data_IF_376327809580
#
_entry.id   IF_376327809580
#
_cell.length_a   1.000
_cell.length_b   1.000
_cell.length_c   1.000
_cell.angle_alpha   90.00
_cell.angle_beta   90.00
_cell.angle_gamma   90.00
#
_symmetry.space_group_name_H-M   'P 1'
#
loop_
_entity.id
_entity.type
_entity.pdbx_description
1 polymer ?
#
# COMPACT_ATOMS: atom_id res chain seq x y z
N UNK A 1 15.82 -59.89 53.18
CA UNK A 1 15.00 -60.71 52.96
C UNK A 1 15.84 -60.69 51.23
N UNK A 2 15.67 -62.30 51.14
CA UNK A 2 16.37 -62.84 50.11
C UNK A 2 16.68 -62.78 48.17
N UNK A 3 18.05 -62.31 48.54
CA UNK A 3 18.51 -62.16 46.59
C UNK A 3 17.93 -63.29 45.92
N UNK A 4 18.41 -62.74 44.50
CA UNK A 4 18.56 -63.27 43.22
C UNK A 4 19.31 -62.88 42.30
N UNK A 5 19.99 -63.07 42.14
CA UNK A 5 20.98 -62.52 40.62
C UNK A 5 21.29 -63.56 39.74
N UNK A 6 20.90 -63.87 38.51
CA UNK A 6 21.31 -64.68 37.99
C UNK A 6 21.50 -64.07 36.59
N UNK A 7 22.48 -63.61 35.76
CA UNK A 7 23.66 -64.35 34.97
C UNK A 7 23.34 -64.50 33.41
N UNK A 8 23.06 -63.76 32.61
CA UNK A 8 24.03 -64.44 31.42
C UNK A 8 23.83 -65.28 30.05
N UNK A 9 23.76 -65.01 28.82
CA UNK A 9 24.74 -65.50 28.08
C UNK A 9 23.51 -65.20 26.94
N UNK A 10 23.90 -64.18 25.88
CA UNK A 10 25.09 -64.21 24.83
C UNK A 10 24.70 -65.57 23.58
N UNK A 11 24.36 -64.91 22.51
CA UNK A 11 25.05 -65.42 20.58
C UNK A 11 23.98 -64.42 19.97
N UNK A 12 24.98 -63.98 19.29
CA UNK A 12 25.20 -63.71 17.86
C UNK A 12 25.54 -64.75 16.98
N UNK A 13 25.65 -65.27 15.79
CA UNK A 13 25.40 -64.01 14.48
C UNK A 13 23.89 -65.31 14.07
N UNK A 14 23.69 -64.10 12.32
CA UNK A 14 23.65 -64.69 10.91
C UNK A 14 23.29 -63.82 10.05
N UNK A 15 23.90 -63.70 9.08
CA UNK A 15 23.98 -62.72 8.20
C UNK A 15 22.76 -63.43 6.97
N UNK A 16 21.94 -63.09 6.71
CA UNK A 16 21.19 -62.67 5.30
C UNK A 16 21.54 -61.86 4.59
N UNK A 17 22.05 -61.58 3.23
CA UNK A 17 22.57 -60.88 2.40
C UNK A 17 20.88 -60.51 1.73
N UNK A 18 20.37 -59.81 1.28
CA UNK A 18 19.23 -59.63 0.49
C UNK A 18 19.44 -57.79 -0.49
N UNK A 19 19.43 -58.34 -1.85
CA UNK A 19 19.86 -56.91 -2.59
C UNK A 19 18.84 -56.56 -2.93
N UNK A 20 18.88 -55.41 -3.64
CA UNK A 20 17.82 -54.44 -4.34
C UNK A 20 16.51 -54.24 -4.22
N UNK A 21 16.20 -52.75 -3.54
CA UNK A 21 15.65 -51.93 -4.86
C UNK A 21 14.49 -50.53 -4.84
N UNK A 22 15.00 -49.53 -5.66
CA UNK A 22 14.38 -48.70 -6.00
C UNK A 22 14.59 -47.11 -5.03
N UNK A 23 15.44 -46.47 -5.22
CA UNK A 23 14.84 -45.06 -5.32
C UNK A 23 14.01 -44.86 -5.68
N UNK A 24 12.91 -44.20 -5.20
CA UNK A 24 11.57 -42.98 -5.48
C UNK A 24 11.10 -42.47 -4.49
N UNK A 25 11.94 -42.13 -3.88
CA UNK A 25 11.42 -40.64 -3.00
C UNK A 25 11.20 -39.60 -3.73
N UNK A 26 10.28 -39.19 -4.42
CA UNK A 26 9.31 -38.42 -5.27
C UNK A 26 9.00 -36.91 -3.87
N UNK A 27 10.41 -36.47 -3.99
CA UNK A 27 10.84 -35.01 -3.25
C UNK A 27 9.49 -34.35 -4.22
N UNK A 28 8.30 -34.21 -3.84
CA UNK A 28 7.14 -33.35 -4.17
C UNK A 28 7.83 -31.63 -3.74
N UNK A 29 8.49 -31.56 -4.46
CA UNK A 29 8.20 -29.89 -4.61
C UNK A 29 7.08 -29.50 -4.49
N UNK A 30 6.64 -28.95 -3.48
CA UNK A 30 4.79 -28.87 -3.23
C UNK A 30 5.69 -27.48 -3.41
N UNK A 31 5.28 -27.06 -5.10
CA UNK A 31 5.38 -25.55 -5.25
C UNK A 31 4.34 -25.04 -4.68
N UNK A 32 4.31 -24.05 -3.84
CA UNK A 32 2.92 -23.14 -3.02
C UNK A 32 2.70 -22.42 -4.04
N UNK A 33 2.04 -22.79 -5.03
CA UNK A 33 1.33 -21.83 -6.15
C UNK A 33 1.15 -20.30 -4.86
N UNK A 34 2.04 -19.37 -5.13
CA UNK A 34 1.78 -18.14 -4.32
C UNK A 34 0.68 -18.02 -5.17
N UNK A 35 -0.40 -17.59 -4.70
CA UNK A 35 -1.61 -16.57 -5.06
C UNK A 35 -1.24 -15.52 -5.72
N UNK A 36 -1.74 -15.54 -7.35
CA UNK A 36 -1.41 -14.69 -7.71
C UNK A 36 -1.66 -13.05 -7.00
N UNK A 37 -1.10 -12.38 -7.47
CA UNK A 37 -1.00 -10.85 -6.45
C UNK A 37 -2.54 -10.09 -7.46
N UNK A 38 -3.57 -9.92 -6.70
CA UNK A 38 -4.57 -8.98 -7.31
C UNK A 38 -4.13 -8.24 -8.20
N UNK A 39 -5.16 -8.36 -9.36
CA UNK A 39 -4.37 -7.19 -10.81
C UNK A 39 -5.23 -5.78 -10.23
N UNK A 40 -3.78 -4.88 -10.49
CA UNK A 40 -3.98 -3.74 -10.20
C UNK A 40 -5.01 -2.80 -10.84
N UNK A 41 -5.53 -2.01 -9.93
CA UNK A 41 -6.73 -1.43 -10.27
C UNK A 41 -6.69 0.07 -10.45
N UNK A 42 -6.34 0.32 -12.23
CA UNK A 42 -6.38 1.41 -12.51
C UNK A 42 -7.41 2.45 -11.98
N UNK A 43 -7.74 3.40 -11.44
CA UNK A 43 -8.34 4.34 -11.21
C UNK A 43 -8.00 6.16 -11.66
N UNK A 44 -8.39 6.08 -12.76
CA UNK A 44 -8.20 7.58 -13.38
C UNK A 44 -9.20 8.64 -12.42
N UNK A 45 -8.53 10.27 -12.33
CA UNK A 45 -9.75 10.53 -11.64
C UNK A 45 -10.56 11.10 -12.51
N UNK A 46 -11.78 11.48 -12.33
CA UNK A 46 -12.79 11.83 -12.85
C UNK A 46 -12.00 13.57 -13.73
N UNK A 47 -12.47 13.95 -14.39
CA UNK A 47 -12.55 15.43 -15.14
C UNK A 47 -12.97 16.13 -14.14
N UNK A 48 -14.34 15.91 -13.79
CA UNK A 48 -15.49 17.09 -12.68
C UNK A 48 -14.64 17.07 -11.33
N UNK A 49 -14.03 15.95 -11.05
CA UNK A 49 -13.47 15.88 -10.00
C UNK A 49 -11.75 16.74 -10.07
N UNK A 50 -11.26 16.30 -11.18
CA UNK A 50 -10.25 17.45 -11.04
C UNK A 50 -10.32 18.72 -11.13
N UNK A 51 -11.02 18.95 -12.18
CA UNK A 51 -11.45 20.44 -11.86
C UNK A 51 -12.07 21.00 -10.59
N UNK A 52 -13.02 20.94 -9.86
CA UNK A 52 -13.05 20.91 -8.94
C UNK A 52 -11.41 20.98 -7.96
N UNK A 53 -10.95 20.22 -7.78
CA UNK A 53 -9.43 20.31 -7.50
C UNK A 53 -8.85 21.40 -7.46
N UNK A 54 -8.91 21.63 -9.20
CA UNK A 54 -7.78 22.52 -9.64
C UNK A 54 -8.44 24.19 -9.01
N UNK A 55 -9.69 24.24 -8.40
CA UNK A 55 -10.01 25.57 -8.01
C UNK A 55 -9.34 25.45 -6.25
N UNK A 56 -8.20 24.43 -5.87
CA UNK A 56 -7.26 24.87 -4.66
C UNK A 56 -6.54 25.33 -5.56
N UNK A 57 -6.14 25.64 -6.43
CA UNK A 57 -4.59 25.62 -7.40
C UNK A 57 -4.34 27.42 -6.89
N UNK A 58 -3.07 27.80 -6.73
CA UNK A 58 -2.73 28.98 -5.86
C UNK A 58 -3.08 29.28 -5.05
N UNK A 59 -3.90 28.44 -4.07
CA UNK A 59 -4.51 28.74 -2.38
C UNK A 59 -3.50 28.29 -2.01
N UNK A 60 -3.80 29.08 -0.17
CA UNK A 60 -2.71 28.47 0.82
C UNK A 60 -3.76 26.84 1.19
N UNK A 61 -2.46 25.49 1.14
CA UNK A 61 -3.47 24.92 2.10
C UNK A 61 -3.26 24.51 3.45
N UNK A 62 -3.87 25.45 4.21
CA UNK A 62 -4.38 25.10 5.51
C UNK A 62 -4.28 24.32 6.26
N UNK A 63 -5.11 22.98 5.93
CA UNK A 63 -5.36 21.91 6.32
C UNK A 63 -5.71 20.87 5.48
N UNK A 64 -6.20 19.87 5.62
CA UNK A 64 -6.78 18.69 4.80
C UNK A 64 -8.27 18.81 5.67
N UNK A 65 -9.02 18.94 4.37
CA UNK A 65 -10.63 19.46 4.66
C UNK A 65 -11.13 18.25 5.15
N UNK A 66 -12.01 17.93 5.80
CA UNK A 66 -13.40 17.02 6.29
C UNK A 66 -13.09 16.43 7.95
N UNK A 67 -13.79 15.95 8.85
CA UNK A 67 -14.14 15.28 9.83
C UNK A 67 -13.21 14.16 9.76
N UNK A 68 -12.26 13.60 10.16
CA UNK A 68 -11.05 12.44 9.90
C UNK A 68 -11.26 11.74 10.67
N UNK A 69 -12.28 10.58 10.17
CA UNK A 69 -12.62 9.33 10.42
C UNK A 69 -11.41 8.48 11.31
N UNK A 70 -10.26 8.54 10.81
CA UNK A 70 -9.05 7.54 10.72
C UNK A 70 -7.77 8.50 10.47
N UNK A 71 -6.68 7.77 10.97
CA UNK A 71 -4.96 8.26 11.25
C UNK A 71 -4.90 7.42 10.07
N UNK A 72 -3.77 7.86 9.06
CA UNK A 72 -3.42 7.36 7.63
C UNK A 72 -1.94 8.09 8.11
N UNK A 73 -1.06 7.04 7.76
CA UNK A 73 0.51 6.91 7.33
C UNK A 73 1.07 6.79 6.28
N UNK A 74 1.32 7.52 5.22
CA UNK A 74 1.93 6.93 3.66
C UNK A 74 3.50 7.53 3.82
N UNK A 75 4.48 6.60 3.40
CA UNK A 75 5.53 6.61 3.07
C UNK A 75 5.98 6.32 1.23
N UNK A 76 7.24 6.34 1.28
CA UNK A 76 7.35 6.32 -0.49
C UNK A 76 7.60 4.65 -0.20
N UNK A 77 7.18 4.27 -1.56
CA UNK A 77 7.38 2.44 -1.30
C UNK A 77 8.36 1.92 -1.54
N UNK A 78 9.44 1.07 -0.66
CA UNK A 78 10.68 1.20 -0.45
C UNK A 78 10.79 0.32 -1.68
N UNK A 79 9.66 -0.55 -2.09
CA UNK A 79 9.97 -1.88 -3.01
C UNK A 79 10.47 -0.93 -4.21
N UNK A 80 9.29 -0.05 -4.66
CA UNK A 80 9.02 0.54 -5.79
C UNK A 80 9.87 1.78 -6.12
N UNK A 81 10.38 2.48 -7.40
CA UNK A 81 11.20 3.20 -7.84
C UNK A 81 10.03 4.64 -8.49
N UNK A 82 9.74 5.57 -8.18
CA UNK A 82 9.46 6.54 -8.81
C UNK A 82 9.78 6.63 -10.65
N UNK A 83 8.59 6.85 -11.23
CA UNK A 83 8.62 6.85 -12.92
C UNK A 83 7.83 8.01 -13.98
N UNK A 84 8.64 8.92 -13.96
CA UNK A 84 8.42 9.81 -14.50
C UNK A 84 7.57 10.87 -13.47
N UNK A 85 6.16 10.99 -13.73
CA UNK A 85 5.63 11.99 -12.65
C UNK A 85 4.17 10.70 -11.77
N UNK A 86 4.61 9.09 -11.96
CA UNK A 86 3.96 8.57 -11.13
C UNK A 86 5.32 8.00 -9.76
N UNK A 87 4.77 7.83 -8.70
CA UNK A 87 5.15 8.07 -7.38
C UNK A 87 4.62 6.96 -6.97
N UNK A 88 5.13 5.52 -6.48
CA UNK A 88 4.30 4.84 -5.36
C UNK A 88 4.40 4.79 -4.20
N UNK A 89 3.57 4.63 -3.22
CA UNK A 89 3.39 4.73 -2.33
C UNK A 89 2.82 3.34 -1.36
N UNK A 90 2.90 4.09 -0.17
CA UNK A 90 2.78 2.82 0.82
C UNK A 90 1.61 3.74 1.59
N UNK A 91 0.62 3.09 2.12
CA UNK A 91 -1.15 3.75 2.44
C UNK A 91 -1.38 2.69 4.04
N UNK A 92 -1.07 3.01 5.26
CA UNK A 92 -1.15 2.57 5.93
C UNK A 92 -2.26 3.43 7.08
N UNK A 93 -3.61 2.94 7.10
CA UNK A 93 -4.58 3.76 7.70
C UNK A 93 -5.24 2.76 8.72
N UNK A 94 -4.86 3.52 10.28
CA UNK A 94 -5.21 3.40 11.19
C UNK A 94 -6.85 3.20 11.18
N UNK A 95 -7.30 1.47 11.77
CA UNK A 95 -8.58 0.96 11.48
C UNK A 95 -9.11 0.87 13.25
N UNK A 96 -7.63 1.25 13.94
CA UNK A 96 -8.14 0.96 15.85
C UNK A 96 -8.72 2.14 16.14
N UNK A 97 -10.38 2.49 15.85
CA UNK A 97 -10.90 3.79 16.33
C UNK A 97 -11.97 2.92 16.96
N UNK A 98 -12.02 4.13 18.44
CA UNK A 98 -12.92 3.37 19.28
C UNK A 98 -14.68 3.33 18.74
N UNK A 99 -14.93 3.11 17.15
CA UNK A 99 -16.26 2.96 16.72
C UNK A 99 -16.59 1.47 16.16
N UNK A 100 -16.15 0.48 16.57
CA UNK A 100 -16.13 -0.91 16.02
C UNK A 100 -15.36 -1.69 15.76
N UNK A 101 -15.44 -2.44 14.93
CA UNK A 101 -14.59 -3.71 13.95
C UNK A 101 -14.77 -3.26 12.56
N UNK A 102 -14.06 -2.05 11.96
CA UNK A 102 -14.16 -1.66 10.79
C UNK A 102 -13.02 -2.30 9.78
N UNK A 103 -13.24 -3.29 9.14
CA UNK A 103 -12.98 -3.56 7.25
C UNK A 103 -13.15 -3.09 6.24
N UNK A 104 -12.25 -2.15 6.26
CA UNK A 104 -11.80 -1.41 5.28
C UNK A 104 -10.84 -0.81 4.22
N UNK A 105 -10.57 -0.97 2.95
CA UNK A 105 -8.98 -0.76 1.76
C UNK A 105 -9.02 1.01 2.05
N UNK A 106 -7.91 1.29 1.82
CA UNK A 106 -8.05 2.90 1.89
C UNK A 106 -8.41 2.79 -0.12
N UNK A 107 -9.85 2.79 0.10
CA UNK A 107 -10.64 3.28 -1.16
C UNK A 107 -10.13 4.82 -2.25
N UNK A 108 -10.03 5.39 -3.01
CA UNK A 108 -9.56 6.30 -3.94
C UNK A 108 -8.98 7.06 -3.19
N UNK A 109 -7.25 7.58 -2.79
CA UNK A 109 -6.38 8.11 -2.93
C UNK A 109 -7.03 9.61 -4.09
N UNK A 110 -6.83 10.73 -3.40
CA UNK A 110 -6.85 11.91 -3.49
C UNK A 110 -6.12 13.26 -2.93
N UNK A 111 -5.49 13.95 -3.58
CA UNK A 111 -4.38 15.20 -3.19
C UNK A 111 -3.81 16.06 -4.07
N UNK A 112 -3.20 17.03 -3.48
CA UNK A 112 -2.59 18.16 -3.96
C UNK A 112 -0.95 17.86 -2.95
N UNK A 113 -0.33 19.32 -4.10
CA UNK A 113 1.19 19.19 -4.05
C UNK A 113 1.23 20.70 -3.55
N UNK A 114 1.78 20.90 -2.07
CA UNK A 114 2.10 21.91 -1.33
C UNK A 114 3.70 22.48 -1.98
N UNK A 115 3.92 23.52 -2.55
CA UNK A 115 4.90 23.83 -3.16
C UNK A 115 5.38 24.71 -1.86
N UNK A 116 6.22 25.78 -2.33
CA UNK A 116 6.93 26.99 -1.18
C UNK A 116 5.60 28.05 -0.43
N UNK A 117 5.73 28.23 0.20
CA UNK A 117 4.71 28.81 1.50
C UNK A 117 3.75 28.12 1.31
N UNK A 118 3.37 27.16 1.46
CA UNK A 118 2.28 26.38 1.61
C UNK A 118 1.14 26.66 0.46
N UNK A 119 1.41 26.91 -1.05
CA UNK A 119 0.73 26.99 -1.52
C UNK A 119 0.52 26.15 -2.65
N UNK A 120 -0.79 25.39 -3.04
CA UNK A 120 -0.83 24.33 -3.57
C UNK A 120 -0.48 24.62 -5.47
N UNK A 121 0.48 23.91 -5.57
CA UNK A 121 1.00 23.75 -6.88
C UNK A 121 0.68 22.67 -7.82
N UNK A 122 0.09 21.47 -7.29
CA UNK A 122 0.29 20.63 -8.19
C UNK A 122 -1.27 19.44 -7.70
N UNK A 123 -1.64 18.73 -8.18
CA UNK A 123 -2.76 17.61 -7.86
C UNK A 123 -2.40 16.12 -8.79
N UNK A 124 -3.11 15.22 -7.76
CA UNK A 124 -3.07 14.05 -7.97
C UNK A 124 -4.09 13.93 -9.33
N UNK A 125 -3.80 13.07 -10.56
CA UNK A 125 -4.39 13.23 -11.77
C UNK A 125 -5.08 11.31 -12.34
N UNK A 126 -4.17 10.76 -11.43
CA UNK A 126 -4.61 9.15 -11.13
C UNK A 126 -4.09 8.71 -10.10
N UNK A 127 -4.82 7.50 -9.51
CA UNK A 127 -4.24 6.63 -8.78
C UNK A 127 -4.54 5.22 -9.34
N UNK A 128 -3.64 4.40 -9.23
CA UNK A 128 -3.68 2.56 -9.08
C UNK A 128 -3.74 2.17 -7.90
N UNK A 129 -4.22 1.32 -7.53
CA UNK A 129 -4.34 0.76 -6.24
C UNK A 129 -3.75 -0.93 -6.83
N UNK A 130 -2.54 -1.00 -6.16
CA UNK A 130 -1.84 -2.24 -6.71
C UNK A 130 -2.01 -3.39 -5.57
N UNK A 131 -2.49 -2.99 -4.22
CA UNK A 131 -2.54 -3.98 -3.34
C UNK A 131 -3.93 -3.16 -2.12
N UNK A 132 -4.79 -3.86 -2.62
CA UNK A 132 -5.72 -2.94 -1.16
C UNK A 132 -5.39 -3.35 0.21
N UNK A 133 -4.39 -4.52 0.36
CA UNK A 133 -4.20 -5.22 1.29
C UNK A 133 -5.31 -6.41 2.43
N UNK A 134 -5.18 -6.99 2.81
CA UNK A 134 -6.21 -7.85 3.28
C UNK A 134 -6.56 -7.13 4.80
N UNK A 135 -7.81 -6.85 4.99
CA UNK A 135 -8.47 -6.45 6.17
C UNK A 135 -8.04 -7.19 7.66
N UNK A 136 -7.19 -6.65 8.32
CA UNK A 136 -7.29 -6.81 9.55
C UNK A 136 -7.47 -6.06 10.99
N UNK A 137 -7.58 -6.38 11.80
CA UNK A 137 -7.73 -5.67 13.09
C UNK A 137 -6.52 -4.56 13.71
N UNK A 138 -6.81 -3.29 13.63
CA UNK A 138 -6.36 -2.30 14.17
C UNK A 138 -5.38 -1.61 12.80
N UNK A 139 -4.75 -1.78 12.14
CA UNK A 139 -4.54 -1.40 10.79
C UNK A 139 -4.31 -2.35 9.32
N UNK A 140 -4.99 -1.43 8.33
CA UNK A 140 -4.44 -1.84 6.79
C UNK A 140 -3.77 -1.41 6.25
N UNK A 141 -3.03 -1.70 5.36
CA UNK A 141 -1.75 -1.52 4.85
C UNK A 141 -2.40 -1.72 3.44
N UNK A 142 -2.02 -0.76 2.13
CA UNK A 142 -2.56 -0.91 0.74
C UNK A 142 -0.88 -0.57 -0.24
N UNK A 143 -0.81 -0.73 -0.92
CA UNK A 143 -0.15 -0.16 -2.27
C UNK A 143 -0.61 0.71 -3.18
N UNK A 144 0.07 1.54 -3.32
CA UNK A 144 -0.93 2.90 -4.75
C UNK A 144 0.62 3.41 -5.57
N UNK A 145 0.24 3.65 -7.02
CA UNK A 145 1.11 4.31 -7.32
C UNK A 145 0.33 5.43 -7.81
N UNK A 146 0.68 6.56 -7.46
CA UNK A 146 -0.02 8.16 -7.72
C UNK A 146 0.56 8.97 -8.82
N UNK A 147 -0.14 9.46 -9.70
CA UNK A 147 0.06 10.51 -10.60
C UNK A 147 -0.08 11.48 -10.33
N UNK A 148 0.93 11.97 -10.63
CA UNK A 148 1.30 13.78 -10.21
C UNK A 148 1.45 14.64 -11.55
N UNK A 149 0.44 15.99 -11.42
CA UNK A 149 0.22 16.78 -12.30
C UNK A 149 0.43 18.00 -11.74
N UNK A 150 0.98 19.32 -12.72
CA UNK A 150 0.71 20.56 -12.50
C UNK A 150 -0.38 21.10 -12.30
N UNK A 151 -0.73 22.42 -11.46
CA UNK A 151 -2.05 23.03 -11.74
C UNK A 151 -2.26 23.60 -13.27
N UNK A 152 -3.37 23.85 -13.59
CA UNK A 152 -3.40 24.76 -14.81
C UNK A 152 -3.14 26.09 -14.13
N UNK A 153 -2.44 26.63 -15.84
CA UNK A 153 -2.18 27.97 -15.73
C UNK A 153 -1.68 28.48 -16.88
N UNK A 154 -1.45 29.73 -17.09
CA UNK A 154 -1.30 30.29 -18.29
C UNK A 154 0.01 29.71 -19.57
N UNK A 155 -0.91 28.79 -20.18
CA UNK A 155 0.08 27.64 -21.12
C UNK A 155 -0.05 26.56 -20.57
N UNK A 156 -0.09 26.20 -19.12
CA UNK A 156 -0.29 25.03 -18.84
C UNK A 156 -1.61 23.85 -18.37
N UNK A 157 -1.46 23.42 -19.22
CA UNK A 157 -2.59 22.16 -19.09
C UNK A 157 -2.85 21.60 -17.85
N UNK A 158 -4.15 20.58 -17.25
CA UNK A 158 -4.73 20.33 -16.56
C UNK A 158 -3.50 19.15 -16.37
N UNK A 159 -2.88 18.59 -15.71
CA UNK A 159 -2.11 17.64 -15.34
C UNK A 159 -1.01 17.36 -16.10
N UNK A 160 -0.35 18.48 -16.77
CA UNK A 160 1.03 19.12 -17.25
C UNK A 160 1.89 18.54 -15.99
N UNK A 161 3.27 18.01 -16.26
CA UNK A 161 4.22 17.68 -15.50
C UNK A 161 4.40 18.81 -14.64
N UNK A 162 4.72 18.36 -13.52
CA UNK A 162 5.26 19.23 -12.62
C UNK A 162 6.48 20.25 -13.13
N UNK A 163 6.67 21.30 -12.35
CA UNK A 163 7.74 22.43 -13.12
C UNK A 163 8.87 21.82 -11.49
N UNK A 164 10.28 21.28 -11.90
CA UNK A 164 11.34 21.31 -11.15
C UNK A 164 10.54 22.33 -9.68
N UNK A 165 11.03 21.52 -8.73
CA UNK A 165 11.09 22.10 -7.08
C UNK A 165 10.85 20.93 -5.97
N UNK A 166 10.78 21.66 -5.11
CA UNK A 166 10.67 20.86 -3.79
C UNK A 166 8.79 20.85 -3.36
N UNK A 167 8.21 20.17 -3.04
CA UNK A 167 6.93 19.26 -2.90
C UNK A 167 6.34 18.97 -1.15
N UNK A 168 5.54 18.77 -0.58
CA UNK A 168 4.65 18.20 0.52
C UNK A 168 3.37 17.38 -0.27
N UNK A 169 3.50 15.92 -0.70
CA UNK A 169 2.10 15.63 -0.97
C UNK A 169 1.35 15.43 0.22
N UNK A 170 -0.06 16.12 0.37
CA UNK A 170 -0.77 16.12 1.13
C UNK A 170 -1.56 14.77 0.46
N UNK A 171 -2.28 13.60 1.06
CA UNK A 171 -3.26 12.74 0.51
C UNK A 171 -4.36 12.54 1.37
N UNK A 172 -5.79 12.22 1.17
CA UNK A 172 -6.87 11.47 1.51
C UNK A 172 -7.54 11.00 0.61
N UNK A 173 -8.10 9.99 1.45
CA UNK A 173 -8.87 8.89 0.80
C UNK A 173 -10.47 8.38 1.45
N UNK A 174 -10.78 8.11 0.99
CA UNK A 174 -12.07 7.33 1.81
C UNK A 174 -12.17 6.10 2.37
N UNK A 175 -12.32 5.58 3.08
CA UNK A 175 -12.72 4.21 4.03
C UNK A 175 -13.91 3.57 4.05
N UNK A 176 -14.19 2.55 3.07
CA UNK A 176 -15.54 1.67 2.94
C UNK A 176 -15.98 0.72 3.59
N UNK A 177 -17.05 0.84 4.80
CA UNK A 177 -17.36 -0.36 5.37
C UNK A 177 -17.54 -1.80 4.38
N UNK A 178 -16.83 -2.74 5.14
CA UNK A 178 -17.59 -3.70 4.52
C UNK A 178 -18.34 -4.70 4.95
N UNK A 179 -19.04 -4.58 6.36
CA UNK A 179 -19.93 -4.95 6.73
C UNK A 179 -20.77 -4.63 7.41
N UNK A 180 -21.24 -2.96 7.25
CA UNK A 180 -22.38 -2.43 7.47
C UNK A 180 -22.43 -1.01 6.80
N UNK A 181 -23.36 -0.69 6.30
CA UNK A 181 -23.46 0.93 5.54
C UNK A 181 -23.90 2.04 6.64
N UNK A 182 -22.62 2.75 7.14
CA UNK A 182 -22.48 3.96 7.68
C UNK A 182 -23.24 5.00 6.87
N UNK A 183 -24.68 5.39 7.03
CA UNK A 183 -25.35 7.03 7.11
C UNK A 183 -24.56 8.17 5.99
N UNK A 184 -23.00 7.94 6.58
CA UNK A 184 -22.23 9.08 6.53
C UNK A 184 -20.70 8.61 5.88
N UNK A 185 -20.11 9.00 4.59
CA UNK A 185 -18.70 8.37 4.40
C UNK A 185 -17.26 8.87 5.13
N UNK A 186 -16.84 7.93 5.43
CA UNK A 186 -15.77 7.86 6.50
C UNK A 186 -14.15 8.54 5.86
N UNK A 187 -13.34 9.04 6.29
CA UNK A 187 -12.59 9.51 5.48
C UNK A 187 -10.77 9.07 6.44
N UNK A 188 -10.29 9.01 5.56
CA UNK A 188 -8.11 8.85 6.25
C UNK A 188 -7.57 10.46 5.28
N UNK A 189 -6.61 10.59 6.04
CA UNK A 189 -5.88 12.08 5.92
C UNK A 189 -4.60 11.32 6.41
N UNK A 190 -3.69 11.66 6.00
CA UNK A 190 -2.04 11.46 6.27
C UNK A 190 -1.49 12.61 5.87
N UNK A 191 -0.27 12.58 7.07
CA UNK A 191 0.84 13.62 6.70
C UNK A 191 1.69 14.33 5.27
N UNK A 192 1.72 15.34 4.72
CA UNK A 192 2.31 15.12 3.41
C UNK A 192 4.08 14.39 3.53
N UNK A 193 3.73 14.08 2.40
CA UNK A 193 4.97 13.64 1.91
C UNK A 193 6.17 14.22 1.01
N UNK A 194 7.11 14.26 1.69
CA UNK A 194 7.89 14.67 0.48
C UNK A 194 8.57 14.51 -0.88
N UNK A 195 7.96 15.46 -1.99
CA UNK A 195 8.38 15.22 -3.11
C UNK A 195 9.27 16.05 -3.85
N UNK A 196 10.26 15.87 -4.51
CA UNK A 196 11.41 16.37 -4.85
C UNK A 196 10.94 16.38 -6.79
N UNK A 197 11.30 17.05 -7.39
CA UNK A 197 11.18 17.51 -9.02
C UNK A 197 12.42 17.80 -10.37
N UNK A 198 13.03 17.33 -11.26
CA UNK A 198 14.03 17.64 -11.77
C UNK A 198 13.65 17.06 -12.80
N UNK A 199 14.48 18.03 -13.79
CA UNK A 199 14.21 17.01 -15.47
C UNK A 199 12.71 16.62 -15.81
N UNK A 200 11.50 17.28 -15.25
CA UNK A 200 10.24 16.85 -15.43
C UNK A 200 10.08 15.10 -14.80
N UNK A 201 10.79 14.95 -13.85
CA UNK A 201 10.51 13.41 -13.25
C UNK A 201 10.65 13.83 -11.98
N UNK A 202 9.85 12.84 -11.16
CA UNK A 202 10.22 12.87 -9.72
C UNK A 202 11.88 12.17 -9.06
N UNK A 203 12.79 12.22 -8.37
CA UNK A 203 13.64 12.25 -7.84
C UNK A 203 13.48 11.39 -7.06
N UNK A 204 14.06 10.13 -6.67
CA UNK A 204 13.78 8.70 -6.02
C UNK A 204 14.33 8.91 -4.53
#
# INVERSE_FOLDING_TARGET
MLAIAHRRRAALPVLAAGLLLALSGCGIVGGLLRPDAPEPTLRTVPAEVLARSAEACGTREDAPTGDVSFEASVERSPEAQPSGMTLPLTVTVQLASGHGEHSAGPGGARGVLVGEEGTVAGLVTAVTVTDEGRPRDGAQTGAFAVELGACPGAGIELGAPLPDGDYSLVLHGTVSPLDHNHGQQEYWIAPGVDVAVSDGAIVP
#
